data_IF_024749796386
#
_entry.id   IF_024749796386
#
_cell.length_a   1.000
_cell.length_b   1.000
_cell.length_c   1.000
_cell.angle_alpha   90.00
_cell.angle_beta   90.00
_cell.angle_gamma   90.00
#
_symmetry.space_group_name_H-M   'P 1'
#
loop_
_entity.id
_entity.type
_entity.pdbx_description
1 polymer ?
#
# COMPACT_ATOMS: atom_id res chain seq x y z
N UNK A 1 -23.63 -37.80 -12.95
CA UNK A 1 -22.75 -38.26 -11.98
C UNK A 1 -22.93 -38.03 -10.62
N UNK A 2 -23.65 -38.03 -9.99
CA UNK A 2 -23.93 -37.33 -8.56
C UNK A 2 -23.96 -39.02 -7.58
N UNK A 3 -23.44 -38.67 -6.30
CA UNK A 3 -23.22 -39.69 -5.53
C UNK A 3 -21.80 -39.62 -4.51
N UNK A 4 -21.61 -39.14 -3.39
CA UNK A 4 -20.62 -39.26 -2.79
C UNK A 4 -20.42 -38.08 -2.26
N UNK A 5 -20.80 -37.54 -1.20
CA UNK A 5 -20.36 -36.52 -0.15
C UNK A 5 -21.05 -36.23 0.98
N UNK A 6 -21.84 -37.68 1.59
CA UNK A 6 -22.40 -37.79 2.86
C UNK A 6 -21.82 -38.10 4.31
N UNK A 7 -21.40 -37.59 5.02
CA UNK A 7 -21.07 -38.40 6.05
C UNK A 7 -19.81 -38.02 6.81
N UNK A 8 -19.52 -36.35 7.30
CA UNK A 8 -18.59 -36.20 8.58
C UNK A 8 -19.02 -35.27 8.95
N UNK A 9 -20.06 -34.83 9.61
CA UNK A 9 -20.75 -33.97 10.96
C UNK A 9 -20.88 -34.63 11.91
N UNK A 10 -20.28 -34.84 13.13
CA UNK A 10 -20.49 -35.42 14.24
C UNK A 10 -19.41 -35.14 15.39
N UNK A 11 -18.63 -34.69 15.72
CA UNK A 11 -17.70 -34.85 17.08
C UNK A 11 -18.28 -34.08 18.48
N UNK A 12 -18.01 -34.53 19.60
CA UNK A 12 -18.97 -33.73 20.61
C UNK A 12 -17.82 -33.20 21.51
N UNK A 13 -17.62 -32.17 21.60
CA UNK A 13 -16.47 -31.34 22.79
C UNK A 13 -16.54 -31.86 23.89
N UNK A 14 -15.46 -31.74 24.41
CA UNK A 14 -15.05 -32.28 25.90
C UNK A 14 -15.13 -31.10 26.80
N UNK A 15 -16.01 -32.04 27.95
CA UNK A 15 -16.31 -31.29 29.02
C UNK A 15 -14.91 -30.68 29.80
N UNK A 16 -15.31 -29.59 30.46
CA UNK A 16 -14.18 -28.61 31.96
C UNK A 16 -14.36 -28.77 32.88
N UNK A 17 -13.98 -29.86 33.74
CA UNK A 17 -14.36 -30.25 34.87
C UNK A 17 -13.27 -29.11 36.27
N UNK A 18 -14.32 -28.57 37.07
CA UNK A 18 -14.03 -27.60 37.80
C UNK A 18 -13.17 -28.46 38.79
N UNK A 19 -12.41 -28.07 39.37
CA UNK A 19 -11.79 -28.77 40.08
C UNK A 19 -10.93 -27.99 41.41
N UNK A 20 -12.08 -27.13 42.38
CA UNK A 20 -11.55 -26.66 43.26
C UNK A 20 -10.04 -27.30 44.25
N UNK A 21 -9.01 -26.46 44.76
CA UNK A 21 -7.94 -27.12 45.67
C UNK A 21 -7.47 -25.79 46.09
N UNK A 22 -8.10 -25.71 47.63
CA UNK A 22 -7.33 -24.92 48.63
C UNK A 22 -5.48 -24.92 48.88
N UNK A 23 -5.17 -23.73 49.20
CA UNK A 23 -3.63 -24.15 49.76
C UNK A 23 -3.84 -24.10 51.17
N UNK A 24 -3.33 -25.25 51.86
CA UNK A 24 -2.95 -25.10 53.60
C UNK A 24 -1.39 -24.18 53.81
N UNK A 25 -1.72 -23.76 55.10
CA UNK A 25 -0.63 -23.34 55.44
C UNK A 25 0.97 -23.68 55.92
N UNK A 26 2.05 -23.49 55.78
CA UNK A 26 3.38 -23.53 56.88
C UNK A 26 4.12 -24.18 56.34
N UNK A 27 5.50 -24.50 57.47
CA UNK A 27 6.07 -23.11 58.24
C UNK A 27 7.18 -22.91 58.19
N UNK A 28 8.05 -22.38 58.34
CA UNK A 28 9.31 -21.38 58.76
C UNK A 28 10.48 -22.44 58.89
N UNK A 29 11.65 -21.88 58.36
CA UNK A 29 12.82 -21.71 59.42
C UNK A 29 13.61 -20.49 59.46
N UNK A 30 14.28 -20.22 60.40
CA UNK A 30 15.53 -18.93 60.43
C UNK A 30 16.56 -18.85 59.89
N UNK A 31 16.81 -17.73 60.03
CA UNK A 31 18.42 -17.15 60.50
C UNK A 31 19.55 -16.82 59.27
N UNK A 32 19.69 -15.46 59.62
CA UNK A 32 21.31 -15.19 58.99
C UNK A 32 21.10 -14.00 57.98
N UNK A 33 22.21 -12.94 59.34
CA UNK A 33 22.02 -11.60 58.50
C UNK A 33 23.23 -11.09 57.30
N UNK A 34 22.82 -9.92 56.46
CA UNK A 34 23.52 -9.43 56.04
C UNK A 34 22.96 -8.04 55.00
N UNK A 35 22.99 -6.99 55.21
CA UNK A 35 23.02 -5.94 54.32
C UNK A 35 23.72 -5.57 53.85
N UNK A 36 23.29 -5.15 52.44
CA UNK A 36 23.94 -4.12 51.96
C UNK A 36 23.18 -3.99 50.56
N UNK A 37 22.96 -1.79 50.31
CA UNK A 37 22.56 -1.20 49.25
C UNK A 37 21.22 -0.96 49.27
N UNK A 38 20.83 0.61 48.96
CA UNK A 38 19.82 0.70 48.88
C UNK A 38 19.46 0.29 47.14
N UNK A 39 18.62 -0.19 46.50
CA UNK A 39 18.43 -0.08 44.60
C UNK A 39 17.77 1.88 44.56
N UNK A 40 18.90 2.10 43.72
CA UNK A 40 18.29 3.04 43.22
C UNK A 40 17.34 2.65 41.98
N UNK A 41 16.11 3.22 42.36
CA UNK A 41 14.96 3.35 40.99
C UNK A 41 15.91 4.29 40.51
N UNK A 42 16.46 3.86 39.19
CA UNK A 42 16.74 4.31 38.17
C UNK A 42 15.13 4.72 37.38
N UNK A 43 14.87 5.99 37.71
CA UNK A 43 13.26 6.59 37.07
C UNK A 43 13.71 6.32 35.96
N UNK A 44 13.00 5.34 34.58
CA UNK A 44 12.99 5.67 33.63
C UNK A 44 12.85 6.94 33.18
N UNK A 45 13.27 7.74 32.51
CA UNK A 45 12.99 8.83 31.96
C UNK A 45 11.55 8.50 30.89
N UNK A 46 10.10 8.98 31.34
CA UNK A 46 9.12 8.81 30.52
C UNK A 46 9.50 9.66 29.60
N UNK A 47 9.46 9.04 28.30
CA UNK A 47 9.77 9.82 27.00
C UNK A 47 8.51 10.79 26.79
N UNK A 48 9.22 11.96 27.32
CA UNK A 48 8.76 13.01 26.56
C UNK A 48 8.87 12.68 25.17
N UNK A 49 8.22 12.24 24.63
CA UNK A 49 7.69 12.53 22.82
C UNK A 49 7.87 13.89 22.50
N UNK A 50 9.24 14.66 22.44
CA UNK A 50 9.25 15.61 21.94
C UNK A 50 8.62 15.44 20.12
N UNK A 51 7.59 16.62 19.63
CA UNK A 51 7.13 16.86 18.06
C UNK A 51 8.09 16.32 17.31
N UNK A 52 9.50 16.33 17.43
CA UNK A 52 11.02 16.10 16.62
C UNK A 52 11.29 14.64 16.60
N UNK A 53 11.26 13.99 18.10
CA UNK A 53 12.02 12.75 17.94
C UNK A 53 11.99 11.80 17.01
N UNK A 54 10.51 11.60 16.86
CA UNK A 54 9.83 10.46 15.77
C UNK A 54 10.34 10.93 14.48
N UNK A 55 10.28 12.20 14.28
CA UNK A 55 11.20 12.66 13.25
C UNK A 55 12.27 12.70 12.67
N UNK A 56 13.13 12.83 13.50
CA UNK A 56 14.49 12.61 14.00
C UNK A 56 15.25 10.94 13.65
N UNK A 57 14.75 10.99 14.42
CA UNK A 57 14.57 9.11 14.68
C UNK A 57 14.23 8.26 13.24
N UNK A 58 13.08 8.49 12.37
CA UNK A 58 12.86 8.29 11.53
C UNK A 58 13.96 8.99 10.16
N UNK A 59 14.43 10.03 10.36
CA UNK A 59 15.06 10.61 9.34
C UNK A 59 16.78 10.32 9.56
N UNK A 60 16.95 9.35 10.89
CA UNK A 60 18.18 8.96 11.05
C UNK A 60 18.36 7.07 10.82
N UNK A 61 17.18 6.67 10.48
CA UNK A 61 16.58 5.44 10.71
C UNK A 61 17.90 4.61 9.05
N UNK A 62 18.28 3.30 9.26
CA UNK A 62 18.89 2.59 8.49
C UNK A 62 18.35 2.71 7.30
N UNK A 63 16.89 2.49 6.41
CA UNK A 63 16.75 2.48 5.28
C UNK A 63 16.60 3.73 4.67
N UNK A 64 16.62 4.80 5.96
CA UNK A 64 16.90 6.33 4.99
C UNK A 64 18.37 6.36 4.59
N UNK A 65 19.65 6.22 5.46
CA UNK A 65 20.43 5.71 5.13
C UNK A 65 21.22 5.05 3.88
N UNK A 66 20.45 4.04 3.20
CA UNK A 66 20.77 3.39 2.46
C UNK A 66 20.36 4.01 0.74
N UNK A 67 18.61 4.58 1.36
CA UNK A 67 18.08 5.57 0.23
C UNK A 67 18.96 6.83 -0.13
N UNK A 68 20.19 7.25 0.76
CA UNK A 68 20.82 8.00 0.65
C UNK A 68 21.98 7.76 -0.22
N UNK A 69 22.70 6.37 0.17
CA UNK A 69 23.79 6.18 -0.36
C UNK A 69 23.53 5.26 -1.63
N UNK A 70 22.19 5.17 -1.82
CA UNK A 70 22.14 4.77 -3.34
C UNK A 70 21.87 6.08 -4.35
N UNK A 71 21.04 6.70 -3.71
CA UNK A 71 21.77 7.75 -4.36
C UNK A 71 22.61 8.69 -4.47
N UNK A 72 23.60 8.83 -3.96
CA UNK A 72 24.95 9.23 -3.77
C UNK A 72 26.03 8.52 -4.95
N UNK A 73 25.67 6.98 -4.68
CA UNK A 73 26.56 6.03 -5.51
C UNK A 73 25.86 6.23 -6.89
N UNK A 74 24.50 5.95 -7.55
CA UNK A 74 24.25 6.64 -9.27
C UNK A 74 24.63 7.66 -9.16
N UNK A 75 24.72 8.53 -8.32
CA UNK A 75 25.63 10.53 -8.98
C UNK A 75 27.11 9.98 -9.11
N UNK A 76 27.48 9.47 -8.38
CA UNK A 76 28.94 9.05 -8.21
C UNK A 76 29.31 8.28 -9.85
N UNK A 77 28.60 7.36 -10.00
CA UNK A 77 28.70 6.00 -10.75
C UNK A 77 28.47 6.75 -12.15
N UNK A 78 27.42 7.52 -12.41
CA UNK A 78 26.61 8.14 -13.67
C UNK A 78 27.64 9.43 -14.45
N UNK A 79 27.73 10.62 -12.90
CA UNK A 79 28.47 11.49 -13.15
C UNK A 79 27.55 12.70 -13.32
N UNK A 80 26.14 12.33 -13.60
CA UNK A 80 24.98 13.10 -13.74
C UNK A 80 24.93 14.35 -12.86
N UNK A 81 24.28 15.22 -13.63
CA UNK A 81 23.45 16.79 -12.84
C UNK A 81 22.29 15.72 -11.61
N UNK A 82 21.84 16.25 -11.03
CA UNK A 82 21.23 15.69 -9.76
C UNK A 82 19.93 15.45 -9.93
N UNK A 83 19.64 16.22 -10.80
CA UNK A 83 18.13 15.93 -11.47
C UNK A 83 18.27 14.79 -12.18
N UNK A 84 18.99 14.28 -13.23
CA UNK A 84 19.34 13.00 -13.87
C UNK A 84 19.79 12.39 -12.79
N UNK A 85 20.53 12.02 -12.06
CA UNK A 85 20.59 11.07 -10.96
C UNK A 85 18.89 10.62 -10.68
N UNK A 86 18.22 11.66 -9.65
CA UNK A 86 17.06 11.20 -9.30
C UNK A 86 16.57 10.76 -10.18
N UNK A 87 15.93 11.33 -11.28
CA UNK A 87 15.27 10.35 -12.01
C UNK A 87 15.64 9.18 -12.40
N UNK A 88 16.89 8.68 -12.62
CA UNK A 88 18.06 7.57 -13.03
C UNK A 88 17.31 6.45 -12.22
N UNK A 89 17.84 6.90 -11.15
CA UNK A 89 17.63 6.00 -9.66
C UNK A 89 15.70 6.04 -9.42
N UNK A 90 15.41 6.63 -9.50
CA UNK A 90 13.79 6.26 -9.41
C UNK A 90 13.11 5.57 -10.32
N UNK A 91 13.78 5.47 -11.49
CA UNK A 91 13.67 4.90 -12.65
C UNK A 91 13.58 3.09 -12.60
N UNK A 92 14.88 3.25 -12.09
CA UNK A 92 15.75 2.10 -11.43
C UNK A 92 15.24 0.97 -10.68
N UNK A 93 14.73 2.07 -9.45
CA UNK A 93 13.96 1.50 -8.05
C UNK A 93 12.47 0.97 -8.32
N UNK A 94 11.75 2.08 -9.38
CA UNK A 94 10.57 1.68 -9.67
C UNK A 94 10.52 0.26 -10.88
N UNK A 95 11.68 0.40 -11.66
CA UNK A 95 11.69 -0.57 -12.70
C UNK A 95 11.78 -2.21 -12.21
N UNK A 96 13.33 -1.96 -11.26
CA UNK A 96 13.30 -3.55 -10.90
C UNK A 96 12.48 -3.12 -9.51
N UNK A 97 12.10 -3.13 -8.65
CA UNK A 97 11.16 -3.78 -7.81
C UNK A 97 9.60 -3.16 -8.01
N UNK A 98 9.29 -2.53 -8.10
CA UNK A 98 7.93 -2.11 -8.06
C UNK A 98 6.73 -2.34 -9.36
N UNK A 99 7.98 -2.58 -11.12
CA UNK A 99 7.01 -3.36 -12.21
C UNK A 99 7.15 -4.69 -11.71
N UNK A 100 7.54 -5.86 -10.98
CA UNK A 100 7.06 -7.11 -11.10
C UNK A 100 6.02 -7.11 -9.80
N UNK A 101 6.26 -6.72 -9.09
CA UNK A 101 5.08 -6.51 -8.10
C UNK A 101 3.51 -6.31 -8.61
N UNK A 102 3.57 -4.87 -9.37
CA UNK A 102 2.60 -4.65 -9.86
C UNK A 102 2.24 -5.49 -11.06
N UNK A 103 2.98 -6.16 -11.91
CA UNK A 103 2.61 -7.35 -12.65
C UNK A 103 1.87 -8.72 -12.05
N UNK A 104 2.81 -8.88 -10.79
CA UNK A 104 1.80 -9.88 -9.29
C UNK A 104 0.27 -9.45 -9.02
N UNK A 105 0.72 -7.72 -8.80
CA UNK A 105 -0.84 -7.27 -8.04
C UNK A 105 -1.98 -7.51 -9.32
N UNK A 106 -1.61 -7.23 -10.37
CA UNK A 106 -2.51 -7.42 -11.74
C UNK A 106 -3.03 -8.62 -12.26
N UNK A 107 -2.10 -9.54 -11.55
CA UNK A 107 -2.16 -10.74 -11.92
C UNK A 107 -3.19 -11.93 -11.12
N UNK A 108 -3.21 -11.04 -9.46
CA UNK A 108 -4.21 -11.81 -8.58
C UNK A 108 -5.39 -10.58 -8.71
N UNK A 109 -5.56 -9.87 -9.30
CA UNK A 109 -6.64 -9.27 -8.90
C UNK A 109 -7.32 -9.95 -10.71
N UNK A 110 -6.71 -9.90 -11.71
CA UNK A 110 -7.29 -10.77 -12.60
C UNK A 110 -7.94 -12.37 -12.11
N UNK A 111 -7.26 -12.96 -11.42
CA UNK A 111 -7.80 -14.48 -10.75
C UNK A 111 -9.04 -13.69 -9.88
N UNK A 112 -9.46 -13.19 -8.98
CA UNK A 112 -10.79 -12.84 -8.36
C UNK A 112 -11.03 -12.41 -9.22
N UNK A 113 -11.36 -11.69 -10.26
CA UNK A 113 -12.05 -10.84 -11.50
C UNK A 113 -12.92 -12.34 -12.15
N UNK A 114 -11.63 -13.20 -12.23
CA UNK A 114 -12.38 -14.78 -13.17
C UNK A 114 -13.47 -14.98 -12.26
N UNK A 115 -13.01 -15.54 -10.92
CA UNK A 115 -14.10 -16.03 -10.23
C UNK A 115 -15.41 -15.36 -9.86
N UNK A 116 -15.39 -13.81 -9.58
CA UNK A 116 -16.55 -13.04 -9.46
C UNK A 116 -17.83 -13.86 -10.44
N UNK A 117 -18.15 -14.20 -11.22
CA UNK A 117 -19.30 -15.25 -11.67
C UNK A 117 -19.64 -16.45 -10.56
N UNK A 118 -18.19 -17.14 -10.34
CA UNK A 118 -18.67 -18.00 -9.63
C UNK A 118 -19.33 -17.93 -8.16
N UNK A 119 -18.71 -17.00 -7.44
CA UNK A 119 -18.83 -16.17 -5.94
C UNK A 119 -20.23 -15.86 -6.25
N UNK A 120 -21.01 -15.16 -7.49
CA UNK A 120 -22.19 -14.27 -7.72
C UNK A 120 -23.44 -16.05 -7.72
N UNK A 121 -23.20 -16.85 -8.50
CA UNK A 121 -23.95 -18.32 -8.66
C UNK A 121 -23.94 -18.76 -7.25
N UNK A 122 -22.72 -19.05 -6.00
CA UNK A 122 -22.86 -19.78 -5.06
C UNK A 122 -23.60 -18.47 -3.95
N UNK A 123 -23.18 -17.46 -3.97
CA UNK A 123 -24.18 -16.28 -3.27
C UNK A 123 -25.97 -16.49 -3.60
N UNK A 124 -26.19 -16.35 -4.78
CA UNK A 124 -27.38 -16.93 -4.99
C UNK A 124 -28.22 -18.13 -4.26
N UNK A 125 -27.62 -19.41 -4.55
CA UNK A 125 -27.72 -20.54 -3.64
C UNK A 125 -27.79 -20.41 -2.29
N UNK A 126 -26.76 -19.86 -1.83
CA UNK A 126 -26.72 -20.08 -0.23
C UNK A 126 -27.79 -18.77 -0.04
N UNK A 127 -27.83 -18.01 -0.73
CA UNK A 127 -29.00 -16.94 -0.26
C UNK A 127 -30.91 -17.63 -0.15
N UNK A 128 -30.71 -18.38 -1.11
CA UNK A 128 -32.14 -18.89 -1.32
C UNK A 128 -32.17 -20.29 -0.17
N UNK A 129 -30.95 -21.40 -0.08
CA UNK A 129 -30.63 -22.44 1.32
C UNK A 129 -30.97 -21.34 2.51
N UNK A 130 -30.32 -20.14 2.93
CA UNK A 130 -30.24 -19.44 4.24
C UNK A 130 -32.15 -19.33 4.47
N UNK A 131 -32.70 -18.71 3.50
CA UNK A 131 -33.95 -18.23 3.21
C UNK A 131 -34.99 -19.28 3.68
N UNK A 132 -35.01 -20.21 2.65
CA UNK A 132 -35.56 -22.07 3.37
C UNK A 132 -35.28 -22.27 4.67
N UNK A 133 -34.32 -22.41 5.39
CA UNK A 133 -33.63 -23.05 6.57
C UNK A 133 -34.49 -21.75 7.69
N UNK A 134 -34.04 -20.45 6.98
CA UNK A 134 -35.06 -19.44 8.36
C UNK A 134 -35.96 -19.05 8.23
N UNK A 135 -37.05 -19.70 7.15
CA UNK A 135 -38.73 -20.24 7.55
C UNK A 135 -38.65 -21.67 8.41
N UNK A 136 -37.92 -22.53 7.71
CA UNK A 136 -38.60 -23.51 8.45
C UNK A 136 -37.92 -23.51 10.19
N UNK A 137 -36.95 -22.50 10.31
CA UNK A 137 -36.63 -22.93 11.60
C UNK A 137 -36.85 -21.54 12.84
N UNK A 138 -38.05 -20.52 12.25
CA UNK A 138 -38.42 -19.52 12.50
C UNK A 138 -37.02 -18.74 13.11
N UNK A 139 -36.01 -18.73 12.21
CA UNK A 139 -35.01 -17.55 12.55
C UNK A 139 -35.72 -16.01 12.62
N UNK A 140 -34.78 -15.54 13.63
CA UNK A 140 -34.76 -13.86 13.30
C UNK A 140 -34.01 -13.35 11.71
N UNK A 141 -34.69 -12.25 11.64
CA UNK A 141 -33.85 -11.76 10.31
C UNK A 141 -31.92 -11.53 10.40
N UNK A 142 -31.96 -11.20 11.49
CA UNK A 142 -30.63 -10.96 12.31
C UNK A 142 -30.22 -12.26 11.98
N UNK A 143 -30.53 -13.43 12.49
CA UNK A 143 -29.39 -14.14 12.48
C UNK A 143 -29.50 -14.88 11.31
N UNK A 144 -30.63 -15.44 10.84
CA UNK A 144 -30.32 -15.32 8.95
C UNK A 144 -28.99 -14.70 8.06
N UNK A 145 -29.49 -13.19 8.41
CA UNK A 145 -28.44 -12.49 7.96
C UNK A 145 -26.70 -12.88 8.27
N UNK A 146 -26.76 -12.62 9.72
CA UNK A 146 -25.17 -13.33 10.09
C UNK A 146 -24.67 -14.78 9.81
N UNK A 147 -25.94 -15.22 9.39
CA UNK A 147 -25.26 -16.77 8.82
C UNK A 147 -25.12 -17.23 7.54
N UNK A 148 -25.48 -16.16 6.52
CA UNK A 148 -25.14 -15.57 5.17
C UNK A 148 -23.62 -15.44 5.24
N UNK A 149 -23.67 -13.67 5.90
CA UNK A 149 -22.53 -13.60 6.02
C UNK A 149 -21.23 -14.32 6.38
N UNK A 150 -21.61 -15.07 7.49
CA UNK A 150 -20.60 -16.03 7.86
C UNK A 150 -19.88 -17.30 7.10
N UNK A 151 -20.93 -17.78 6.51
CA UNK A 151 -20.90 -18.95 5.14
C UNK A 151 -20.44 -17.98 3.91
N UNK A 152 -20.88 -17.07 3.90
CA UNK A 152 -20.37 -16.55 2.31
C UNK A 152 -19.09 -16.39 2.72
N UNK A 153 -18.39 -15.14 3.97
CA UNK A 153 -16.82 -15.56 4.07
C UNK A 153 -16.26 -16.76 4.09
N UNK A 154 -16.45 -17.30 4.52
CA UNK A 154 -15.87 -19.11 4.62
C UNK A 154 -15.72 -19.73 3.67
N UNK A 155 -17.33 -19.70 2.32
CA UNK A 155 -16.54 -20.14 1.24
C UNK A 155 -15.69 -19.69 0.19
N UNK A 156 -15.80 -18.01 0.41
CA UNK A 156 -14.86 -17.19 -0.29
C UNK A 156 -13.95 -17.17 -0.19
N UNK A 157 -13.31 -17.36 1.30
CA UNK A 157 -12.20 -17.74 1.72
C UNK A 157 -11.14 -19.44 1.29
N UNK A 158 -12.29 -20.26 1.12
CA UNK A 158 -11.90 -21.54 0.70
C UNK A 158 -11.59 -21.75 -0.93
N UNK A 159 -12.67 -20.59 -1.56
CA UNK A 159 -12.34 -20.55 -2.76
C UNK A 159 -11.23 -19.92 -3.22
N UNK A 160 -10.64 -18.62 -2.56
CA UNK A 160 -8.79 -17.60 -2.40
C UNK A 160 -7.84 -18.91 -1.94
N UNK A 161 -8.22 -19.75 -1.09
CA UNK A 161 -7.52 -20.73 -1.35
C UNK A 161 -6.96 -21.89 -2.31
N UNK A 162 -8.33 -22.26 -2.49
CA UNK A 162 -8.26 -22.95 -3.74
C UNK A 162 -7.41 -22.48 -5.27
N UNK A 163 -7.78 -21.10 -5.37
CA UNK A 163 -7.07 -20.66 -6.65
C UNK A 163 -6.02 -19.70 -6.46
N UNK A 164 -5.80 -19.81 -4.97
CA UNK A 164 -4.40 -18.93 -4.69
C UNK A 164 -4.37 -17.82 -4.85
N UNK A 165 -5.06 -16.95 -4.65
CA UNK A 165 -5.78 -15.41 -5.31
C UNK A 165 -6.26 -14.61 -4.07
N UNK A 166 -5.55 -14.93 -2.88
CA UNK A 166 -5.90 -14.20 -1.74
C UNK A 166 -6.06 -12.16 -2.22
N UNK A 167 -6.68 -11.43 -1.74
CA UNK A 167 -6.56 -10.14 -2.39
C UNK A 167 -5.58 -9.52 -1.40
N UNK A 168 -4.67 -9.99 -0.12
CA UNK A 168 -4.21 -9.36 0.68
C UNK A 168 -2.51 -9.58 -0.27
N UNK A 169 -2.49 -10.07 -0.95
CA UNK A 169 -1.46 -10.69 -1.76
C UNK A 169 -1.62 -9.56 -3.08
N UNK A 170 -2.22 -9.03 -3.56
CA UNK A 170 -2.45 -8.00 -4.11
C UNK A 170 -1.93 -6.45 -3.58
N UNK A 171 -2.65 -6.57 -1.96
CA UNK A 171 -1.98 -5.22 -1.57
C UNK A 171 -0.34 -4.48 -1.10
N UNK A 172 0.53 -6.12 -1.21
CA UNK A 172 1.80 -6.21 -1.12
C UNK A 172 2.93 -4.77 -1.73
N UNK A 173 2.03 -4.59 -3.09
CA UNK A 173 2.84 -3.54 -3.61
C UNK A 173 2.62 -2.14 -2.72
N UNK A 174 1.50 -2.07 -2.00
CA UNK A 174 1.02 -0.87 -1.18
C UNK A 174 1.77 -0.82 -0.36
N UNK A 175 2.29 -2.20 0.19
CA UNK A 175 3.36 -2.00 1.69
C UNK A 175 4.54 -2.10 1.63
N UNK A 176 5.21 -2.09 0.06
CA UNK A 176 6.52 -1.95 -0.12
C UNK A 176 6.66 -0.51 -0.96
N UNK A 177 5.67 -0.09 -1.63
CA UNK A 177 5.48 1.11 -2.33
C UNK A 177 5.74 2.56 -0.98
N UNK A 178 4.55 2.62 -0.28
CA UNK A 178 4.75 3.73 0.52
C UNK A 178 5.93 3.54 1.53
N UNK A 179 6.44 2.74 2.21
CA UNK A 179 7.96 3.07 2.71
C UNK A 179 9.26 3.01 1.70
N UNK A 180 9.14 3.07 1.05
CA UNK A 180 10.06 2.68 0.09
C UNK A 180 10.28 4.62 -0.34
N UNK A 181 8.74 5.05 -0.78
CA UNK A 181 8.43 6.57 -1.34
C UNK A 181 8.52 7.32 0.02
N UNK A 182 8.56 6.96 1.11
CA UNK A 182 8.51 7.68 2.31
C UNK A 182 10.23 8.13 2.98
N UNK A 183 10.99 6.68 2.64
CA UNK A 183 12.64 6.78 2.85
C UNK A 183 13.44 7.62 1.86
N UNK A 184 13.10 7.34 0.53
CA UNK A 184 13.37 8.34 -0.54
C UNK A 184 13.23 9.79 -0.45
N UNK A 185 11.78 10.14 0.08
CA UNK A 185 11.72 11.28 0.32
C UNK A 185 12.85 12.07 1.75
N UNK A 186 12.62 11.11 2.50
CA UNK A 186 13.88 11.51 4.15
C UNK A 186 14.93 11.43 3.15
N UNK A 187 15.44 11.04 2.31
CA UNK A 187 17.01 10.38 2.00
C UNK A 187 16.78 12.13 1.43
N UNK A 188 16.25 12.33 0.65
CA UNK A 188 16.12 13.95 -0.53
C UNK A 188 16.47 14.79 0.00
N UNK A 189 15.77 14.83 1.45
CA UNK A 189 15.65 15.82 2.83
C UNK A 189 16.61 16.46 3.41
N UNK A 190 17.19 15.32 3.76
CA UNK A 190 18.33 15.30 4.64
C UNK A 190 19.38 15.58 3.94
N UNK A 191 19.73 15.57 2.25
CA UNK A 191 20.32 15.73 1.58
C UNK A 191 20.38 17.42 0.92
N UNK A 192 19.29 17.58 1.22
CA UNK A 192 18.78 19.30 0.56
C UNK A 192 18.75 20.20 1.43
N UNK A 193 19.16 19.62 2.62
CA UNK A 193 19.24 20.33 4.29
C UNK A 193 20.23 20.35 4.73
N UNK A 194 21.28 19.11 4.20
CA UNK A 194 22.79 19.05 4.69
C UNK A 194 22.86 18.21 5.83
N UNK A 195 21.79 17.44 6.30
CA UNK A 195 21.60 16.86 7.73
C UNK A 195 22.20 15.04 7.43
N UNK A 196 22.57 14.85 5.90
CA UNK A 196 22.76 13.78 5.69
C UNK A 196 24.08 13.32 6.90
N UNK A 197 23.85 12.28 7.07
CA UNK A 197 24.87 11.93 8.15
C UNK A 197 26.11 11.51 7.57
N UNK A 198 26.82 11.87 6.84
CA UNK A 198 28.21 11.77 6.20
C UNK A 198 28.58 12.93 6.17
N UNK A 199 30.43 12.93 6.06
CA UNK A 199 31.35 14.41 6.29
C UNK A 199 30.99 15.00 4.54
N UNK A 200 30.41 14.12 4.15
CA UNK A 200 30.02 14.99 2.36
C UNK A 200 28.54 15.99 2.35
N UNK A 201 27.95 15.97 3.58
CA UNK A 201 26.95 16.82 3.47
C UNK A 201 26.59 18.17 2.95
N UNK A 202 27.34 18.43 3.59
CA UNK A 202 27.78 20.17 3.18
C UNK A 202 27.91 20.46 1.03
N UNK A 203 28.79 19.36 1.36
CA UNK A 203 29.63 19.32 -0.59
C UNK A 203 28.51 18.27 -1.50
N UNK A 204 27.56 17.96 -0.97
CA UNK A 204 26.41 17.52 -1.75
C UNK A 204 25.05 18.42 -1.61
N UNK A 205 24.81 18.74 -0.60
CA UNK A 205 24.35 20.40 -0.68
C UNK A 205 24.56 21.47 -1.99
N UNK A 206 25.49 21.88 -1.85
CA UNK A 206 26.11 22.50 -2.58
C UNK A 206 25.57 22.13 -3.94
N UNK A 207 26.09 20.77 -4.72
CA UNK A 207 25.99 20.05 -5.59
C UNK A 207 24.58 19.98 -5.95
N UNK A 208 23.57 19.67 -5.10
CA UNK A 208 22.13 19.83 -5.40
C UNK A 208 21.84 21.24 -5.74
N UNK A 209 22.15 22.04 -5.08
CA UNK A 209 22.02 23.57 -5.27
C UNK A 209 22.36 24.35 -6.68
N UNK A 210 23.14 23.61 -7.27
CA UNK A 210 23.35 23.88 -8.69
C UNK A 210 23.26 22.97 -9.81
N UNK A 211 22.95 22.02 -9.03
CA UNK A 211 22.34 20.11 -9.93
C UNK A 211 20.72 20.44 -10.34
N UNK A 212 19.98 21.37 -10.11
CA UNK A 212 18.81 21.51 -11.40
C UNK A 212 18.86 21.55 -12.58
N UNK A 213 17.46 22.01 -13.49
CA UNK A 213 16.97 22.37 -14.60
C UNK A 213 16.16 22.87 -14.85
N UNK A 214 16.63 23.92 -15.65
CA UNK A 214 15.31 24.67 -16.50
C UNK A 214 14.57 26.12 -15.21
N UNK A 215 13.48 25.65 -15.05
CA UNK A 215 13.02 27.00 -13.83
C UNK A 215 13.66 26.48 -12.75
N UNK A 216 14.26 25.42 -12.29
CA UNK A 216 14.73 24.71 -10.98
C UNK A 216 15.86 24.54 -11.03
N UNK A 217 16.55 25.75 -11.04
CA UNK A 217 17.91 25.45 -10.68
C UNK A 217 18.60 25.14 -9.46
N UNK A 218 17.74 25.49 -8.32
CA UNK A 218 18.03 25.24 -7.07
C UNK A 218 17.39 23.80 -6.78
N UNK A 219 17.28 22.37 -6.46
CA UNK A 219 16.58 21.69 -5.52
C UNK A 219 16.61 21.61 -4.38
N UNK A 220 17.28 22.10 -3.65
CA UNK A 220 17.41 22.32 -2.55
C UNK A 220 16.04 23.54 -1.97
N UNK A 221 15.81 24.48 -2.76
CA UNK A 221 14.53 25.58 -2.35
C UNK A 221 13.82 24.82 -3.32
N UNK A 222 12.01 25.05 -2.37
CA UNK A 222 10.79 24.84 -3.22
C UNK A 222 11.05 25.55 -4.32
N UNK A 223 10.23 25.03 -5.74
CA UNK A 223 9.32 25.58 -6.67
C UNK A 223 8.63 26.58 -6.52
N UNK A 224 8.94 27.82 -7.01
CA UNK A 224 8.61 28.99 -6.07
C UNK A 224 7.58 29.16 -7.54
N UNK A 225 7.56 28.68 -8.91
CA UNK A 225 7.03 28.89 -10.10
C UNK A 225 5.56 27.57 -10.04
N UNK A 226 5.59 26.75 -8.95
CA UNK A 226 4.49 25.69 -8.60
C UNK A 226 4.30 24.82 -9.90
N UNK A 227 4.90 24.98 -10.86
CA UNK A 227 4.90 24.08 -12.14
C UNK A 227 4.85 22.30 -11.85
N UNK A 228 6.23 22.30 -10.63
CA UNK A 228 6.36 20.83 -10.37
C UNK A 228 5.20 20.47 -9.24
N UNK A 229 4.87 21.44 -8.29
CA UNK A 229 3.69 20.84 -7.61
C UNK A 229 2.21 20.61 -8.23
N UNK A 230 2.11 21.03 -9.25
CA UNK A 230 0.96 21.45 -9.82
C UNK A 230 1.29 19.93 -10.92
N UNK A 231 2.38 19.96 -11.54
CA UNK A 231 2.47 18.41 -12.19
C UNK A 231 2.31 17.33 -11.57
N UNK A 232 2.79 17.44 -10.73
CA UNK A 232 2.62 16.01 -9.57
C UNK A 232 1.27 15.76 -9.44
N UNK A 233 0.21 16.93 -8.92
CA UNK A 233 -0.86 16.80 -8.71
C UNK A 233 -1.77 16.06 -10.03
N UNK A 234 -1.94 16.77 -10.87
CA UNK A 234 -2.16 16.04 -12.25
C UNK A 234 -2.15 14.65 -12.86
N UNK A 235 -0.46 14.81 -12.47
CA UNK A 235 -0.08 13.06 -12.66
C UNK A 235 -0.85 12.08 -11.79
N UNK A 236 -1.08 12.68 -10.69
CA UNK A 236 -1.72 11.40 -9.50
C UNK A 236 -3.35 11.29 -9.83
N UNK A 237 -3.59 12.39 -10.34
CA UNK A 237 -4.87 12.52 -10.59
C UNK A 237 -5.76 11.89 -11.54
N UNK A 238 -4.72 11.94 -12.66
CA UNK A 238 -4.67 11.09 -14.14
C UNK A 238 -4.65 9.63 -13.87
N UNK A 239 -3.82 9.23 -12.67
CA UNK A 239 -3.60 7.28 -12.64
C UNK A 239 -4.91 7.53 -11.89
N UNK A 240 -5.52 8.12 -10.71
CA UNK A 240 -6.86 8.26 -10.09
C UNK A 240 -7.81 7.44 -10.93
N UNK A 241 -7.97 8.59 -12.05
CA UNK A 241 -9.33 8.80 -13.43
C UNK A 241 -8.76 7.50 -13.94
N UNK A 242 -7.89 7.12 -14.84
CA UNK A 242 -8.04 6.00 -15.59
C UNK A 242 -7.89 4.74 -14.81
N UNK A 243 -7.46 4.75 -13.46
CA UNK A 243 -7.77 3.27 -12.98
C UNK A 243 -9.26 3.46 -11.89
N UNK A 244 -9.99 4.65 -11.96
CA UNK A 244 -11.65 5.01 -11.75
C UNK A 244 -12.79 4.35 -13.18
N UNK A 245 -12.15 4.69 -14.32
CA UNK A 245 -12.95 4.21 -15.70
C UNK A 245 -13.05 2.85 -15.60
N UNK A 246 -12.17 1.75 -15.65
CA UNK A 246 -12.42 0.39 -15.28
C UNK A 246 -13.01 -0.26 -14.58
N UNK A 247 -13.64 0.65 -13.44
CA UNK A 247 -14.23 -0.46 -12.14
C UNK A 247 -15.87 0.14 -12.87
N UNK A 248 -16.46 -1.23 -13.66
CA UNK A 248 -17.55 -1.32 -13.81
C UNK A 248 -18.33 -2.34 -12.75
N UNK A 249 -19.05 -1.74 -11.90
CA UNK A 249 -19.70 -2.32 -10.94
C UNK A 249 -19.54 -1.93 -9.85
N UNK A 250 -18.98 -0.23 -8.85
CA UNK A 250 -18.82 -0.01 -8.21
C UNK A 250 -19.21 -0.44 -7.09
N UNK A 251 -18.72 -1.00 -5.52
CA UNK A 251 -19.00 -0.44 -3.98
C UNK A 251 -19.05 0.45 -3.42
N UNK A 252 -20.23 1.02 -3.15
CA UNK A 252 -20.79 2.45 -1.98
C UNK A 252 -18.96 2.94 -1.55
N UNK A 253 -18.24 1.74 -0.84
CA UNK A 253 -17.38 2.17 0.05
C UNK A 253 -15.98 2.34 -1.50
N UNK A 254 -15.80 1.91 -2.45
CA UNK A 254 -15.01 2.11 -3.51
C UNK A 254 -14.88 3.66 -4.08
N UNK A 255 -16.26 3.95 -4.45
CA UNK A 255 -16.70 4.75 -4.76
C UNK A 255 -15.60 5.84 -3.61
N UNK A 256 -16.21 5.96 -2.12
CA UNK A 256 -15.77 6.98 -1.22
C UNK A 256 -14.35 6.76 -1.02
N UNK A 257 -13.47 5.57 -1.01
CA UNK A 257 -12.00 5.32 -1.75
C UNK A 257 -11.44 6.33 -2.14
N UNK A 258 -12.23 6.42 -4.07
CA UNK A 258 -11.78 7.14 -5.43
C UNK A 258 -11.89 8.30 -4.84
N UNK A 259 -13.30 9.45 -4.17
CA UNK A 259 -13.21 10.25 -4.09
C UNK A 259 -11.99 10.89 -3.00
N UNK A 260 -11.60 10.22 -1.97
CA UNK A 260 -10.59 10.11 -1.08
C UNK A 260 -9.37 10.74 -1.61
N UNK A 261 -9.08 9.77 -2.45
CA UNK A 261 -7.52 9.30 -3.27
C UNK A 261 -7.59 10.84 -4.33
N UNK A 262 -8.62 10.78 -4.98
CA UNK A 262 -8.95 12.84 -5.67
C UNK A 262 -8.63 13.28 -4.80
N UNK A 263 -9.53 13.74 -3.39
CA UNK A 263 -8.87 14.62 -2.69
C UNK A 263 -7.75 14.54 -2.23
N UNK A 264 -7.02 13.89 -1.59
CA UNK A 264 -5.82 13.62 -1.23
C UNK A 264 -4.88 13.94 -2.72
N UNK A 265 -4.92 13.59 -4.12
CA UNK A 265 -4.26 14.38 -4.90
C UNK A 265 -3.88 15.46 -5.11
N UNK A 266 -5.03 16.33 -4.86
CA UNK A 266 -5.23 18.02 -4.79
C UNK A 266 -4.22 18.48 -3.38
N UNK A 267 -4.42 17.84 -2.73
CA UNK A 267 -3.82 18.25 -1.22
C UNK A 267 -2.23 18.40 -1.47
N UNK A 268 -2.03 17.44 -1.68
CA UNK A 268 -0.68 17.17 -1.91
C UNK A 268 -0.13 17.88 -2.96
N UNK A 269 -0.74 18.94 -3.64
CA UNK A 269 -0.40 20.14 -4.48
C UNK A 269 0.56 21.28 -3.57
N UNK A 270 -0.32 22.28 -2.55
CA UNK A 270 0.14 22.75 -1.32
C UNK A 270 1.15 22.11 -0.25
N UNK A 271 1.51 20.97 -0.37
CA UNK A 271 2.43 20.00 0.27
C UNK A 271 3.71 20.16 -0.31
N UNK A 272 3.38 19.88 -1.57
CA UNK A 272 4.06 19.84 -2.68
C UNK A 272 5.18 21.27 -2.97
N UNK A 273 4.33 21.99 -2.82
CA UNK A 273 4.73 23.34 -2.83
C UNK A 273 5.76 23.83 -1.61
N UNK A 274 5.95 23.45 -0.79
CA UNK A 274 6.25 23.68 0.64
C UNK A 274 7.95 23.32 0.63
N UNK A 275 7.70 22.14 0.13
CA UNK A 275 8.99 20.83 0.29
C UNK A 275 10.22 21.52 -0.96
N UNK A 276 11.49 20.84 -0.42
CA UNK A 276 12.64 21.19 -1.56
C UNK A 276 12.18 20.69 -2.79
N UNK A 277 12.42 21.15 -3.85
CA UNK A 277 12.25 20.95 -5.42
C UNK A 277 13.16 19.33 -5.58
N UNK A 278 14.34 18.82 -5.18
CA UNK A 278 14.55 16.96 -5.14
C UNK A 278 13.46 16.14 -4.83
N UNK A 279 12.56 17.06 -3.89
CA UNK A 279 11.52 16.00 -3.72
C UNK A 279 10.66 15.75 -4.50
N UNK A 280 9.91 16.80 -4.75
CA UNK A 280 8.61 17.24 -5.98
C UNK A 280 9.37 16.72 -7.41
N UNK A 281 10.87 16.34 -7.69
CA UNK A 281 10.85 15.73 -8.78
C UNK A 281 10.75 15.00 -8.60
N UNK A 282 11.58 13.94 -7.43
CA UNK A 282 11.19 12.15 -7.32
C UNK A 282 10.07 12.19 -7.31
N UNK A 283 8.74 13.01 -6.35
CA UNK A 283 7.63 12.39 -6.65
C UNK A 283 7.00 12.37 -8.19
N UNK A 284 7.30 13.31 -8.90
CA UNK A 284 7.21 13.93 -10.04
C UNK A 284 7.76 12.78 -11.24
N UNK A 285 8.81 12.03 -11.18
CA UNK A 285 9.30 10.85 -11.92
C UNK A 285 8.74 9.75 -10.76
N UNK A 286 8.40 9.33 -9.97
CA UNK A 286 7.66 8.49 -9.36
C UNK A 286 6.29 8.40 -9.53
N UNK A 287 5.55 9.08 -10.19
CA UNK A 287 3.90 9.37 -10.15
C UNK A 287 4.13 9.11 -11.49
N UNK A 288 4.85 9.45 -13.11
CA UNK A 288 4.94 9.31 -14.12
C UNK A 288 5.55 7.78 -14.00
N UNK A 289 5.93 7.06 -13.54
CA UNK A 289 6.24 6.04 -13.85
C UNK A 289 5.11 5.26 -13.00
N UNK A 290 4.65 5.29 -11.89
CA UNK A 290 2.99 4.91 -12.06
C UNK A 290 2.44 4.64 -12.82
N UNK A 291 2.24 5.90 -13.61
CA UNK A 291 1.58 6.04 -14.70
C UNK A 291 1.62 5.02 -15.47
N UNK A 292 2.91 4.99 -16.40
CA UNK A 292 3.16 4.34 -17.11
C UNK A 292 3.34 2.40 -16.95
N UNK A 293 3.44 2.61 -15.73
CA UNK A 293 3.32 1.06 -15.56
C UNK A 293 1.69 0.58 -15.49
N UNK A 294 1.02 1.28 -15.01
CA UNK A 294 -0.67 0.87 -15.31
C UNK A 294 -1.04 1.28 -16.78
N UNK A 295 -0.63 1.97 -17.86
CA UNK A 295 -0.52 1.88 -18.85
C UNK A 295 0.03 0.57 -19.26
N UNK A 296 1.10 0.85 -19.26
CA UNK A 296 1.83 -0.79 -19.57
C UNK A 296 1.11 -1.86 -19.43
N UNK A 297 0.57 -2.44 -17.66
CA UNK A 297 -0.08 -3.81 -17.41
C UNK A 297 -1.36 -3.50 -18.21
N UNK A 298 -1.76 -2.65 -18.46
CA UNK A 298 -3.94 -2.63 -19.69
C UNK A 298 -3.24 -3.19 -20.89
N UNK A 299 -1.81 -2.60 -21.89
CA UNK A 299 -1.80 -3.44 -22.87
C UNK A 299 -1.94 -5.11 -22.91
N UNK A 300 -2.45 -5.40 -23.64
CA UNK A 300 -2.50 -6.96 -23.79
C UNK A 300 -1.47 -7.64 -24.26
N UNK A 301 -0.81 -7.12 -25.06
CA UNK A 301 0.70 -7.90 -25.26
C UNK A 301 1.90 -7.69 -23.77
N UNK A 302 1.91 -6.82 -22.68
CA UNK A 302 2.40 -6.67 -21.85
C UNK A 302 2.05 -7.76 -21.33
N UNK A 303 0.68 -7.74 -20.91
CA UNK A 303 -0.50 -8.78 -19.75
C UNK A 303 -0.33 -10.19 -20.36
N UNK A 304 -0.06 -10.63 -22.04
CA UNK A 304 0.53 -11.82 -21.97
C UNK A 304 2.04 -11.85 -21.99
N UNK A 305 2.90 -11.34 -21.67
CA UNK A 305 4.33 -11.63 -21.63
C UNK A 305 4.18 -11.59 -20.31
N UNK A 306 3.51 -10.98 -19.16
CA UNK A 306 3.46 -11.41 -17.76
C UNK A 306 2.73 -12.79 -17.00
N UNK A 307 1.77 -13.19 -18.61
CA UNK A 307 0.89 -14.37 -18.11
C UNK A 307 0.03 -13.52 -17.23
N UNK A 308 -0.60 -12.76 -17.62
CA UNK A 308 -1.83 -12.42 -16.83
C UNK A 308 -2.82 -13.15 -17.63
N UNK A 309 -3.98 -13.28 -16.51
CA UNK A 309 -5.12 -14.13 -16.82
C UNK A 309 -5.94 -12.72 -17.63
N UNK A 310 -6.60 -13.44 -18.88
CA UNK A 310 -7.53 -12.28 -19.84
C UNK A 310 -8.60 -12.60 -18.54
N UNK A 311 -9.42 -11.62 -18.40
CA UNK A 311 -10.68 -11.28 -17.75
C UNK A 311 -12.04 -10.64 -18.64
N UNK A 312 -13.39 -10.66 -18.19
CA UNK A 312 -14.39 -9.94 -19.64
C UNK A 312 -14.18 -8.74 -19.27
N UNK A 313 -13.47 -8.01 -18.45
CA UNK A 313 -13.36 -6.34 -18.54
C UNK A 313 -12.41 -6.21 -19.59
N UNK A 314 -11.27 -6.82 -19.74
CA UNK A 314 -10.75 -6.77 -20.53
C UNK A 314 -11.36 -6.11 -22.07
N UNK A 315 -10.23 -5.11 -22.91
CA UNK A 315 -10.64 -4.52 -23.76
C UNK A 315 -9.18 -5.20 -25.01
N UNK A 316 -9.36 -5.27 -26.02
CA UNK A 316 -8.76 -5.01 -26.98
C UNK A 316 -8.18 -3.93 -27.50
N UNK A 317 -8.87 -2.70 -27.25
CA UNK A 317 -8.02 -1.73 -27.39
C UNK A 317 -8.17 -0.97 -25.98
N UNK A 318 -8.02 -0.93 -25.07
CA UNK A 318 -7.40 0.04 -23.71
C UNK A 318 -7.07 1.18 -24.03
N UNK A 319 -6.23 1.98 -24.62
CA UNK A 319 -6.38 2.56 -24.57
C UNK A 319 -6.88 3.74 -25.61
N UNK A 320 -7.95 3.22 -27.03
CA UNK A 320 -9.17 3.95 -26.84
C UNK A 320 -10.34 3.91 -26.59
N UNK A 321 -10.52 2.93 -25.81
CA UNK A 321 -11.24 2.92 -24.48
C UNK A 321 -11.17 4.03 -23.49
N UNK A 322 -10.52 4.34 -23.06
CA UNK A 322 -9.93 5.31 -22.15
C UNK A 322 -10.05 6.53 -22.49
N UNK A 323 -9.65 6.76 -23.99
CA UNK A 323 -10.10 7.84 -24.39
C UNK A 323 -11.75 8.78 -24.75
N UNK A 324 -12.42 7.12 -25.35
CA UNK A 324 -13.91 7.26 -25.34
C UNK A 324 -14.32 7.43 -24.33
N UNK A 325 -14.18 7.04 -22.97
CA UNK A 325 -14.53 7.40 -21.66
C UNK A 325 -14.50 8.78 -20.76
N UNK A 326 -12.87 8.68 -21.21
CA UNK A 326 -12.85 10.58 -21.04
C UNK A 326 -13.45 11.54 -21.34
N UNK A 327 -13.36 11.28 -23.52
CA UNK A 327 -14.61 12.24 -23.80
C UNK A 327 -15.66 12.20 -23.30
N UNK A 328 -16.11 11.32 -23.35
CA UNK A 328 -17.91 10.92 -22.87
C UNK A 328 -17.93 11.72 -21.41
N UNK A 329 -16.89 11.30 -20.63
CA UNK A 329 -17.39 11.70 -19.33
C UNK A 329 -16.78 13.57 -18.80
N UNK A 330 -16.00 14.03 -19.76
CA UNK A 330 -15.43 15.47 -19.88
C UNK A 330 -15.92 16.10 -20.67
N UNK A 331 -16.00 15.89 -21.97
CA UNK A 331 -16.72 16.19 -22.81
C UNK A 331 -17.92 16.48 -23.23
N UNK A 332 -18.49 14.94 -23.39
CA UNK A 332 -20.14 14.86 -24.11
C UNK A 332 -21.39 15.18 -22.64
N UNK A 333 -21.00 15.73 -21.61
CA UNK A 333 -21.46 16.40 -20.50
C UNK A 333 -21.98 17.51 -20.30
N UNK A 334 -21.83 18.86 -21.35
CA UNK A 334 -21.76 19.74 -21.34
C UNK A 334 -22.95 19.83 -22.39
#
# INVERSE_FOLDING_TARGET
MLCRLGGRWLRPLPALQLRARDPALAPVPTSGAKRPTPSVWAVAPVCAVHANGWYEALAASSPVRVAEEVLLGVQATTGLPWWGSILLSTVALRGAVTLPLAAYQHYILAKVENLQPEIKAIARHLNQEVVVRANQLGWSERVARLTYLKNMKRIISELYVRDNCHPFKATVLVWIQLPMWIFMSFALRNLSTGAAHSEAGFSVQEQLATGGILWFPDLTAPDSTWILPISVGVINLLIVEISALQKIGISRLQTYVTYFVRAMSVLMIPVAATVPSSIVLYWLCSSFMGLSQNLLLRSPGFRQLCRIPSTKSDSETPYKDIFAAFNTKFISRK
#
